data_IF_374074742467
#
_entry.id   IF_374074742467
#
_cell.length_a   1.000
_cell.length_b   1.000
_cell.length_c   1.000
_cell.angle_alpha   90.00
_cell.angle_beta   90.00
_cell.angle_gamma   90.00
#
_symmetry.space_group_name_H-M   'P 1'
#
loop_
_entity.id
_entity.type
_entity.pdbx_description
1 polymer ?
#
# COMPACT_ATOMS: atom_id res chain seq x y z
N UNK A 1 10.62 1.88 16.03
CA UNK A 1 9.59 2.47 15.36
C UNK A 1 11.34 2.69 14.07
N UNK A 2 10.78 1.93 12.64
CA UNK A 2 12.03 2.14 11.59
C UNK A 2 11.41 4.04 11.58
N UNK A 3 12.63 4.96 11.42
CA UNK A 3 12.30 6.23 10.89
C UNK A 3 12.39 6.64 9.85
N UNK A 4 12.42 6.01 9.05
CA UNK A 4 12.59 6.69 7.41
C UNK A 4 11.37 6.02 6.77
N UNK A 5 11.35 7.35 5.86
CA UNK A 5 10.54 8.12 5.30
C UNK A 5 10.42 6.69 3.83
N UNK A 6 9.22 6.27 3.74
CA UNK A 6 9.35 5.09 2.73
C UNK A 6 8.96 5.74 1.03
N UNK A 7 9.45 5.72 0.37
CA UNK A 7 9.33 5.89 -0.82
C UNK A 7 8.04 5.65 -1.03
N UNK A 8 6.74 6.26 -1.38
CA UNK A 8 5.57 6.58 -2.47
C UNK A 8 5.39 5.89 -3.59
N UNK A 9 6.31 6.29 -4.58
CA UNK A 9 6.56 5.93 -5.84
C UNK A 9 6.74 4.28 -6.03
N UNK A 10 7.53 4.08 -5.01
CA UNK A 10 8.40 2.58 -5.25
C UNK A 10 7.18 1.66 -4.68
N UNK A 11 6.36 2.02 -3.47
CA UNK A 11 4.74 1.35 -3.10
C UNK A 11 4.14 1.67 -4.63
N UNK A 12 4.17 2.32 -5.12
CA UNK A 12 2.78 2.40 -5.94
C UNK A 12 3.14 1.79 -7.30
N UNK A 13 4.70 1.78 -7.45
CA UNK A 13 5.10 0.82 -8.71
C UNK A 13 4.63 -0.20 -8.25
N UNK A 14 5.18 -0.89 -7.20
CA UNK A 14 5.31 -1.88 -7.26
C UNK A 14 3.31 -3.12 -6.91
N UNK A 15 2.95 -2.03 -6.15
CA UNK A 15 1.50 -1.91 -6.73
C UNK A 15 0.36 -1.80 -7.57
N UNK A 16 1.24 -1.31 -8.84
CA UNK A 16 0.61 -1.27 -10.15
C UNK A 16 1.11 -2.69 -11.10
N UNK A 17 2.50 -2.99 -10.76
CA UNK A 17 3.17 -4.02 -11.08
C UNK A 17 2.72 -5.61 -11.39
N UNK A 18 2.56 -5.53 -9.96
CA UNK A 18 1.86 -6.90 -8.99
C UNK A 18 1.02 -7.12 -8.29
N UNK A 19 -0.36 -6.02 -8.03
CA UNK A 19 -1.40 -5.55 -7.55
C UNK A 19 -1.05 -6.04 -6.44
N UNK A 20 -1.59 -7.07 -5.52
CA UNK A 20 -1.61 -7.29 -3.91
C UNK A 20 -0.26 -7.65 -3.14
N UNK A 21 -0.18 -8.01 -4.24
CA UNK A 21 1.45 -8.59 -3.78
C UNK A 21 2.65 -7.03 -3.37
N UNK A 22 2.26 -5.88 -4.42
CA UNK A 22 2.86 -5.08 -4.12
C UNK A 22 2.98 -4.35 -3.14
N UNK A 23 1.65 -4.77 -2.60
CA UNK A 23 1.05 -3.70 -1.37
C UNK A 23 1.76 -4.52 -0.07
N UNK A 24 2.96 -5.76 0.16
CA UNK A 24 3.92 -5.99 1.06
C UNK A 24 4.70 -5.00 1.22
N UNK A 25 5.15 -4.34 0.47
CA UNK A 25 6.15 -3.03 0.57
C UNK A 25 5.26 -2.26 1.29
N UNK A 26 4.09 -1.53 1.72
CA UNK A 26 3.44 -0.68 2.74
C UNK A 26 3.02 -1.11 3.59
N UNK A 27 1.77 -2.43 3.94
CA UNK A 27 1.31 -3.03 4.63
C UNK A 27 1.49 -4.61 4.62
N UNK A 28 1.74 -5.16 5.06
CA UNK A 28 1.87 -6.62 5.03
C UNK A 28 1.01 -7.47 5.51
N UNK A 29 -0.14 -7.13 6.55
CA UNK A 29 -1.26 -7.37 6.72
C UNK A 29 -2.57 -6.92 5.60
N UNK A 30 -2.78 -5.83 5.14
CA UNK A 30 -3.28 -5.67 3.86
C UNK A 30 -2.95 -6.55 2.67
N UNK A 31 -1.68 -6.85 2.43
CA UNK A 31 -1.45 -7.22 1.17
C UNK A 31 -1.83 -8.91 1.01
N UNK A 32 -1.54 -9.25 2.70
CA UNK A 32 -2.26 -10.42 2.90
C UNK A 32 -3.70 -11.10 2.39
N UNK A 33 -4.56 -9.89 3.14
CA UNK A 33 -5.84 -9.95 3.42
C UNK A 33 -6.20 -10.12 1.78
N UNK A 34 -6.03 -8.89 1.23
CA UNK A 34 -5.95 -8.49 -0.30
C UNK A 34 -5.73 -10.00 -1.01
N UNK A 35 -4.62 -10.69 -1.17
CA UNK A 35 -4.37 -12.14 -1.69
C UNK A 35 -4.92 -13.25 -1.55
N UNK A 36 -5.39 -13.02 -0.14
CA UNK A 36 -6.38 -14.41 -0.16
C UNK A 36 -7.42 -13.83 -0.75
N UNK A 37 -8.16 -12.58 -0.94
CA UNK A 37 -9.46 -12.86 -1.31
C UNK A 37 -9.47 -13.15 -2.73
N UNK A 38 -8.44 -12.31 -3.33
CA UNK A 38 -7.97 -12.59 -4.83
C UNK A 38 -8.04 -13.94 -5.47
N UNK A 39 -7.43 -15.05 -4.15
CA UNK A 39 -7.02 -16.18 -4.59
C UNK A 39 -8.85 -17.08 -4.44
N UNK A 40 -8.99 -16.47 -3.43
CA UNK A 40 -10.37 -17.25 -3.07
C UNK A 40 -11.48 -17.20 -4.33
N UNK A 41 -11.11 -16.14 -5.09
CA UNK A 41 -12.10 -15.05 -6.13
C UNK A 41 -11.76 -15.05 -7.29
N UNK A 42 -10.41 -16.07 -7.62
CA UNK A 42 -9.88 -16.48 -8.91
C UNK A 42 -10.94 -16.84 -10.06
N UNK A 43 -11.92 -17.60 -9.15
CA UNK A 43 -12.69 -18.41 -10.24
C UNK A 43 -13.59 -17.25 -11.22
N UNK A 44 -13.92 -15.93 -10.89
CA UNK A 44 -14.92 -15.16 -10.99
C UNK A 44 -14.43 -14.30 -12.04
N UNK A 45 -13.50 -14.18 -12.26
CA UNK A 45 -12.52 -12.92 -13.21
C UNK A 45 -12.34 -12.05 -13.23
N UNK A 46 -13.43 -11.27 -12.20
CA UNK A 46 -13.40 -9.99 -12.45
C UNK A 46 -12.92 -9.06 -11.08
N UNK A 47 -13.39 -10.14 -9.97
CA UNK A 47 -13.12 -9.66 -8.66
C UNK A 47 -11.30 -9.22 -8.66
N UNK A 48 -10.42 -10.16 -8.93
CA UNK A 48 -9.28 -10.24 -8.85
C UNK A 48 -8.44 -8.60 -9.82
N UNK A 49 -9.21 -7.93 -10.47
CA UNK A 49 -8.94 -6.67 -11.19
C UNK A 49 -9.77 -5.39 -9.86
N UNK A 50 -11.05 -5.88 -9.27
CA UNK A 50 -11.16 -5.04 -8.13
C UNK A 50 -10.07 -4.77 -7.27
N UNK A 51 -9.56 -5.90 -6.92
CA UNK A 51 -8.65 -6.24 -5.54
C UNK A 51 -7.15 -5.39 -6.06
N UNK A 52 -7.04 -5.69 -7.26
CA UNK A 52 -6.26 -4.56 -7.73
C UNK A 52 -6.20 -3.25 -7.43
N UNK A 53 -6.97 -2.72 -8.13
CA UNK A 53 -7.85 -1.11 -8.14
C UNK A 53 -7.58 -0.62 -6.53
N UNK A 54 -8.39 -1.62 -5.51
CA UNK A 54 -8.28 -1.48 -4.08
C UNK A 54 -6.96 -1.43 -3.77
N UNK A 55 -5.85 -2.59 -4.22
CA UNK A 55 -4.65 -2.29 -3.62
C UNK A 55 -4.23 -0.94 -3.69
N UNK A 56 -3.86 -0.41 -4.60
CA UNK A 56 -3.28 0.93 -5.26
C UNK A 56 -4.14 1.81 -4.19
N UNK A 57 -5.01 1.97 -4.28
CA UNK A 57 -5.66 2.96 -3.30
C UNK A 57 -5.33 2.65 -2.06
N UNK A 58 -5.23 1.58 -1.34
CA UNK A 58 -4.71 1.18 0.06
C UNK A 58 -3.40 1.67 -0.15
N UNK A 59 -2.31 1.04 -0.46
CA UNK A 59 -1.17 1.50 -0.82
C UNK A 59 -1.22 2.78 -0.52
N UNK A 60 -1.23 3.45 -1.23
CA UNK A 60 -1.12 4.76 -0.92
C UNK A 60 -1.55 5.41 0.32
N UNK A 61 -3.04 5.21 0.53
CA UNK A 61 -3.22 5.54 2.13
C UNK A 61 -2.46 5.50 3.52
N UNK A 62 -1.76 4.15 3.20
CA UNK A 62 -0.67 3.67 4.57
C UNK A 62 0.42 4.33 4.12
N UNK A 63 0.89 4.99 3.15
CA UNK A 63 2.39 5.35 2.84
C UNK A 63 2.14 6.84 3.20
N UNK A 64 0.55 7.14 2.95
CA UNK A 64 0.45 9.00 3.77
C UNK A 64 0.55 9.07 5.29
N UNK A 65 -0.21 8.04 5.97
CA UNK A 65 -0.45 7.57 7.07
C UNK A 65 1.10 7.67 7.99
N UNK A 66 1.62 6.63 7.41
CA UNK A 66 3.21 6.30 7.56
C UNK A 66 4.01 7.76 7.92
N UNK A 67 3.95 8.59 6.77
CA UNK A 67 4.70 9.55 6.47
C UNK A 67 4.39 10.59 7.40
N UNK A 68 2.75 10.70 7.33
CA UNK A 68 2.20 11.84 9.07
C UNK A 68 2.98 11.46 9.83
N UNK A 69 2.71 10.27 9.99
CA UNK A 69 3.26 9.68 11.63
C UNK A 69 4.90 9.94 11.77
N UNK A 70 5.34 9.71 10.87
CA UNK A 70 6.74 10.05 10.90
C UNK A 70 7.56 11.49 11.21
N UNK A 71 6.17 12.39 10.49
CA UNK A 71 6.53 13.89 10.25
C UNK A 71 5.89 14.52 11.50
N UNK A 72 4.78 14.04 12.17
CA UNK A 72 4.60 14.02 13.14
C UNK A 72 5.80 13.93 14.39
N UNK A 73 6.39 12.99 14.62
CA UNK A 73 6.98 12.35 16.14
C UNK A 73 8.32 13.50 15.36
N UNK A 74 9.35 13.72 14.19
CA UNK A 74 10.20 14.65 14.11
C UNK A 74 9.97 15.92 14.28
N UNK A 75 8.35 16.27 14.71
CA UNK A 75 8.41 17.49 14.38
C UNK A 75 8.24 18.80 13.53
N UNK A 76 8.53 17.89 11.93
CA UNK A 76 8.62 18.67 10.82
C UNK A 76 7.03 19.30 10.29
N UNK A 77 6.93 20.43 9.73
CA UNK A 77 5.37 21.33 9.06
C UNK A 77 5.32 20.34 8.18
N UNK A 78 3.80 19.98 7.81
CA UNK A 78 3.53 19.28 6.65
C UNK A 78 3.48 19.10 5.40
N UNK A 79 4.56 20.41 5.09
CA UNK A 79 4.51 21.31 3.59
C UNK A 79 5.97 21.33 3.47
N UNK A 80 6.64 20.62 3.45
CA UNK A 80 8.43 20.43 2.91
C UNK A 80 7.98 18.99 2.27
N UNK A 81 7.68 19.12 0.92
CA UNK A 81 7.44 18.20 -0.17
C UNK A 81 7.85 18.65 -1.52
#
# INVERSE_FOLDING_TARGET
>A
MNLRTKSRTTSALLTVAFGPLGLFYSSAGGALLLIVIALSTVGTGIIPFICWGASIYWGDHTVRRHNESVAALLGRPPDED
#
